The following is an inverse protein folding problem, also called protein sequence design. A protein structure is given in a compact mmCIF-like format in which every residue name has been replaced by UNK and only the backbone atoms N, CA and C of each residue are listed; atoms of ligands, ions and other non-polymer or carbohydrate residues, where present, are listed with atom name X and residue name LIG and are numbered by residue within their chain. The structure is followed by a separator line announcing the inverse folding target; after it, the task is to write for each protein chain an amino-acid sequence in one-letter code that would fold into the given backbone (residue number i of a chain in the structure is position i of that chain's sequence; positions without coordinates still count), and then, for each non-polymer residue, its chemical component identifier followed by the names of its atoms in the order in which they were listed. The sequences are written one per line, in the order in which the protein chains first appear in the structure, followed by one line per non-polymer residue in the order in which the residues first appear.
data_IF_725202800111
#
_entry.id   IF_725202800111
#
_cell.length_a   1.000
_cell.length_b   1.000
_cell.length_c   1.000
_cell.angle_alpha   90.00
_cell.angle_beta   90.00
_cell.angle_gamma   90.00
#
_symmetry.space_group_name_H-M   'P 1'
#
loop_
_entity.id
_entity.type
_entity.pdbx_description
1 polymer ?
#
# COMPACT_ATOMS: atom_id res chain seq x y z
N UNK A 1 -2.11 24.08 10.55
CA UNK A 1 -1.87 23.38 9.73
C UNK A 1 -1.47 22.27 10.05
N UNK A 2 -2.25 20.73 10.52
CA UNK A 2 -1.29 19.61 11.32
C UNK A 2 -0.23 19.20 10.60
N UNK A 3 0.78 18.96 11.92
CA UNK A 3 2.01 17.45 10.83
C UNK A 3 1.13 16.61 10.78
N UNK A 4 1.57 16.08 9.85
CA UNK A 4 1.52 14.78 8.73
C UNK A 4 1.56 14.01 9.83
N UNK A 5 2.44 13.09 10.60
CA UNK A 5 2.27 12.69 11.66
C UNK A 5 1.46 12.55 12.80
N UNK A 6 1.15 13.92 13.46
CA UNK A 6 0.18 14.19 14.49
C UNK A 6 -1.40 14.27 13.73
N UNK A 7 -1.58 14.38 12.10
CA UNK A 7 -2.88 14.32 11.84
C UNK A 7 -3.03 12.33 11.51
N UNK A 8 -2.24 11.55 11.16
CA UNK A 8 -2.13 10.47 11.38
C UNK A 8 -2.43 9.89 12.26
N UNK A 9 -1.95 10.32 13.05
CA UNK A 9 -2.24 9.54 14.80
C UNK A 9 -3.57 9.98 15.28
N UNK A 10 -4.31 10.94 14.64
CA UNK A 10 -5.64 11.04 15.53
C UNK A 10 -7.09 10.70 14.50
N UNK A 11 -6.20 9.79 13.16
CA UNK A 11 -6.97 8.66 12.48
C UNK A 11 -7.61 7.59 13.13
N UNK A 12 -8.84 7.04 12.77
CA UNK A 12 -9.20 5.62 13.18
C UNK A 12 -8.28 4.91 12.05
N UNK A 13 -7.34 3.68 12.25
CA UNK A 13 -6.39 3.54 11.36
C UNK A 13 -5.99 1.79 11.35
N UNK A 14 -6.19 0.72 10.78
CA UNK A 14 -5.87 -0.60 10.74
C UNK A 14 -3.62 -0.15 10.37
N UNK A 15 -3.07 -0.85 11.49
CA UNK A 15 -1.44 -0.90 11.02
C UNK A 15 -1.26 -1.99 11.39
N UNK A 16 -0.47 -2.29 10.01
CA UNK A 16 -0.07 -3.84 9.93
C UNK A 16 1.58 -3.84 8.92
N UNK A 17 2.21 -4.88 9.55
CA UNK A 17 3.32 -5.06 8.89
C UNK A 17 2.91 -5.52 7.09
N UNK A 18 3.44 -5.21 6.18
CA UNK A 18 3.48 -5.54 4.75
C UNK A 18 3.64 -6.70 4.21
N UNK A 19 4.91 -6.95 4.86
CA UNK A 19 5.66 -8.26 4.61
C UNK A 19 5.56 -8.91 5.28
N UNK A 20 4.93 -10.33 5.07
CA UNK A 20 5.92 -11.26 5.83
C UNK A 20 7.51 -11.79 6.07
N UNK A 21 7.82 -12.07 7.27
CA UNK A 21 9.20 -12.01 7.23
C UNK A 21 9.42 -13.31 8.08
N UNK A 22 10.58 -13.56 7.79
CA UNK A 22 11.33 -14.84 8.83
C UNK A 22 11.72 -14.30 10.06
N UNK A 23 11.95 -14.68 10.91
CA UNK A 23 12.32 -14.64 12.62
C UNK A 23 13.24 -13.57 12.72
N UNK A 24 13.97 -13.23 11.62
CA UNK A 24 14.73 -11.99 11.96
C UNK A 24 13.94 -10.57 11.79
N UNK A 25 12.80 -10.82 11.25
CA UNK A 25 11.80 -9.48 10.88
C UNK A 25 12.17 -8.73 10.04
N UNK A 26 13.07 -8.80 9.06
CA UNK A 26 13.78 -8.22 7.88
C UNK A 26 13.93 -9.31 6.34
N UNK A 27 14.33 -10.65 6.72
CA UNK A 27 14.21 -11.04 5.60
C UNK A 27 12.70 -11.55 4.99
N UNK A 28 11.83 -11.18 3.51
CA UNK A 28 10.93 -11.34 3.24
C UNK A 28 10.72 -12.63 2.83
N UNK A 29 9.44 -12.99 3.25
CA UNK A 29 9.39 -14.83 2.17
C UNK A 29 8.79 -14.38 1.43
N UNK A 30 9.45 -15.29 0.42
CA UNK A 30 8.37 -15.39 -0.73
C UNK A 30 7.68 -17.37 -1.11
N UNK A 31 6.58 -16.80 -1.96
CA UNK A 31 6.14 -18.11 -2.27
C UNK A 31 6.05 -18.25 -3.82
N UNK A 32 5.70 -19.62 -4.41
CA UNK A 32 5.27 -19.68 -5.75
C UNK A 32 3.61 -19.22 -5.89
N UNK A 33 3.37 -18.79 -7.27
CA UNK A 33 1.99 -18.27 -7.38
C UNK A 33 1.39 -18.66 -9.18
N UNK A 34 0.24 -18.67 -8.65
CA UNK A 34 0.12 -19.19 -10.50
C UNK A 34 0.66 -20.69 -10.65
N UNK A 35 -0.93 -21.29 -11.56
CA UNK A 35 -1.11 -22.79 -11.92
C UNK A 35 -0.50 -23.73 -12.77
N UNK A 36 0.10 -22.49 -14.14
CA UNK A 36 0.57 -22.88 -15.13
C UNK A 36 2.15 -22.52 -15.15
N UNK A 37 1.96 -21.11 -15.00
CA UNK A 37 3.49 -20.72 -15.12
C UNK A 37 3.84 -20.54 -13.21
N UNK A 38 4.46 -21.09 -12.36
CA UNK A 38 4.76 -20.26 -10.91
C UNK A 38 5.22 -19.26 -11.63
N UNK A 39 5.29 -18.40 -10.40
CA UNK A 39 6.28 -17.33 -10.30
C UNK A 39 6.76 -16.81 -8.64
N UNK A 40 7.96 -16.98 -8.62
CA UNK A 40 8.23 -16.35 -6.80
C UNK A 40 7.99 -15.11 -6.97
N UNK A 41 7.23 -14.48 -5.92
CA UNK A 41 6.35 -13.79 -5.69
C UNK A 41 6.84 -13.20 -3.89
N UNK A 42 6.68 -11.95 -3.18
CA UNK A 42 6.84 -11.56 -2.22
C UNK A 42 5.92 -11.60 -1.39
N UNK A 43 5.63 -12.28 -0.27
CA UNK A 43 4.72 -12.46 0.52
C UNK A 43 4.17 -11.37 1.66
N UNK A 44 3.07 -10.89 1.74
CA UNK A 44 1.95 -10.57 2.11
C UNK A 44 1.93 -10.94 3.76
N UNK A 45 1.86 -10.10 4.72
CA UNK A 45 1.84 -9.63 5.53
C UNK A 45 0.47 -10.61 6.16
N UNK A 46 -0.15 -11.81 6.82
CA UNK A 46 -1.34 -12.29 6.96
C UNK A 46 -2.39 -11.23 7.35
N UNK A 47 -1.40 -10.72 7.86
CA UNK A 47 -2.52 -9.67 9.12
C UNK A 47 -2.55 -7.99 8.13
N UNK A 48 -1.81 -7.94 7.35
CA UNK A 48 -2.12 -6.97 6.27
C UNK A 48 -3.29 -7.45 5.40
N UNK A 49 -3.32 -9.01 5.02
CA UNK A 49 -4.51 -9.33 4.26
C UNK A 49 -5.65 -9.25 4.94
N UNK A 50 -6.24 -9.69 6.39
CA UNK A 50 -7.11 -9.47 7.45
C UNK A 50 -7.62 -8.35 7.64
N UNK A 51 -6.88 -7.15 8.13
CA UNK A 51 -7.03 -6.17 7.68
C UNK A 51 -7.55 -5.60 6.16
N UNK A 52 -7.43 -5.78 5.15
CA UNK A 52 -7.43 -5.27 4.12
C UNK A 52 -8.98 -6.15 3.85
N UNK A 53 -9.26 -7.13 3.96
CA UNK A 53 -10.41 -8.18 3.65
C UNK A 53 -11.53 -7.27 4.58
N UNK A 54 -11.66 -7.28 6.20
CA UNK A 54 -12.34 -6.99 6.99
C UNK A 54 -12.72 -5.64 6.63
N UNK A 55 -11.64 -4.14 6.31
CA UNK A 55 -12.36 -2.94 6.40
C UNK A 55 -12.71 -2.37 4.92
N UNK A 56 -12.58 -3.47 3.74
CA UNK A 56 -13.40 -3.69 2.47
C UNK A 56 -14.70 -4.41 3.25
N UNK A 57 -14.71 -5.44 3.63
CA UNK A 57 -16.01 -5.90 3.50
C UNK A 57 -17.25 -5.32 4.31
N UNK A 58 -16.51 -4.61 5.74
CA UNK A 58 -17.32 -3.49 6.78
C UNK A 58 -17.89 -2.21 5.64
N UNK A 59 -16.86 -1.68 4.97
CA UNK A 59 -16.80 -0.58 4.33
C UNK A 59 -17.99 -0.73 2.87
N UNK A 60 -17.75 -1.77 2.56
CA UNK A 60 -18.62 -2.14 1.32
C UNK A 60 -20.36 -2.38 1.57
N UNK A 61 -20.47 -2.95 3.43
CA UNK A 61 -22.15 -2.76 3.53
C UNK A 61 -22.61 -1.19 3.83
N UNK A 62 -21.54 -0.02 4.23
CA UNK A 62 -22.06 1.13 4.41
C UNK A 62 -22.14 2.08 3.48
N UNK A 63 -23.19 3.13 3.25
CA UNK A 63 -23.72 3.28 2.12
C UNK A 63 -22.28 4.84 1.98
N UNK A 64 -22.16 5.51 3.04
CA UNK A 64 -21.21 6.33 3.40
C UNK A 64 -19.70 6.69 3.22
N UNK A 65 -19.15 4.93 3.08
CA UNK A 65 -17.74 4.78 3.19
C UNK A 65 -17.37 4.89 1.42
N UNK A 66 -16.26 5.44 1.33
CA UNK A 66 -15.69 5.99 0.00
C UNK A 66 -14.43 5.06 -0.51
N UNK A 67 -14.32 4.31 0.41
CA UNK A 67 -12.85 3.53 0.18
C UNK A 67 -12.07 4.10 0.97
N UNK A 68 -10.56 3.84 1.02
CA UNK A 68 -9.66 4.06 2.02
C UNK A 68 -8.26 4.60 1.48
N UNK A 69 -7.84 5.29 2.21
CA UNK A 69 -6.66 5.78 2.00
C UNK A 69 -5.69 5.15 3.12
N UNK A 70 -4.41 5.05 2.06
CA UNK A 70 -3.09 4.17 2.67
C UNK A 70 -1.71 4.87 2.52
N UNK A 71 -0.71 4.23 3.62
CA UNK A 71 0.11 4.95 3.77
C UNK A 71 1.22 3.60 3.97
N UNK A 72 1.82 3.17 2.93
CA UNK A 72 3.51 2.77 3.41
C UNK A 72 4.49 3.58 4.46
N UNK A 73 4.70 3.04 4.83
CA UNK A 73 5.41 3.87 6.17
C UNK A 73 6.82 3.28 6.76
N UNK A 74 7.76 3.30 7.44
CA UNK A 74 8.81 3.38 8.10
C UNK A 74 8.52 4.02 9.47
N UNK A 75 8.91 2.97 10.39
CA UNK A 75 9.46 3.56 11.93
C UNK A 75 7.55 3.42 12.82
N UNK A 76 7.48 4.29 13.35
CA UNK A 76 6.30 4.14 14.40
C UNK A 76 5.92 5.49 15.02
N UNK A 77 4.57 5.69 15.86
CA UNK A 77 4.12 6.90 16.40
C UNK A 77 4.83 8.16 15.88
N UNK A 78 5.50 9.05 16.29
CA UNK A 78 6.33 10.10 15.97
C UNK A 78 7.36 10.03 15.20
N UNK A 79 8.08 8.89 14.98
CA UNK A 79 9.28 8.45 13.98
C UNK A 79 8.81 8.11 13.05
N UNK A 80 7.57 7.96 12.60
CA UNK A 80 6.79 7.56 11.50
C UNK A 80 7.45 8.25 10.57
N UNK A 81 7.81 7.16 9.20
CA UNK A 81 8.20 7.87 7.92
C UNK A 81 7.51 7.67 7.19
N UNK A 82 6.59 8.55 5.93
CA UNK A 82 5.68 8.27 5.12
C UNK A 82 6.57 7.86 4.16
N UNK A 83 6.57 6.62 3.26
CA UNK A 83 7.69 6.41 2.31
C UNK A 83 6.35 6.16 0.86
N UNK A 84 4.94 6.13 1.01
CA UNK A 84 4.04 5.90 -0.24
C UNK A 84 2.99 6.40 0.33
N UNK A 85 1.82 6.92 -0.43
CA UNK A 85 0.27 7.37 -0.22
C UNK A 85 -0.19 6.94 -1.34
N UNK A 86 -1.30 6.44 -1.26
CA UNK A 86 -2.36 6.04 -2.30
C UNK A 86 -3.48 5.90 -1.80
N UNK A 87 -4.39 6.00 -2.57
CA UNK A 87 -6.19 5.46 -2.40
C UNK A 87 -6.72 4.34 -3.61
N UNK A 88 -7.45 3.66 -2.93
CA UNK A 88 -8.67 2.39 -3.08
C UNK A 88 -10.14 3.02 -3.08
N UNK A 89 -10.36 3.48 -4.18
CA UNK A 89 -12.00 4.20 -4.20
C UNK A 89 -13.03 2.88 -4.11
N UNK A 90 -14.02 3.45 -3.32
CA UNK A 90 -15.20 2.14 -3.49
C UNK A 90 -15.84 2.04 -5.11
N UNK A 91 -16.13 3.18 -5.77
CA UNK A 91 -16.58 3.78 -6.79
C UNK A 91 -15.62 3.03 -8.34
N UNK A 92 -16.06 2.15 -9.11
CA UNK A 92 -15.29 1.95 -10.50
C UNK A 92 -15.37 3.07 -11.52
N UNK A 93 -14.61 2.95 -12.19
CA UNK A 93 -15.01 3.79 -13.47
C UNK A 93 -16.50 3.63 -14.48
N UNK A 94 -16.69 2.18 -14.30
CA UNK A 94 -17.63 1.80 -15.04
C UNK A 94 -18.46 1.40 -14.16
N UNK A 95 -18.19 0.74 -12.71
CA UNK A 95 -18.93 -0.39 -12.04
C UNK A 95 -19.11 0.15 -11.00
N UNK A 96 -20.32 -0.28 -10.24
CA UNK A 96 -20.78 0.42 -8.69
C UNK A 96 -19.70 0.82 -7.96
N UNK A 97 -19.17 -0.95 -7.79
CA UNK A 97 -17.63 -1.20 -6.94
C UNK A 97 -16.27 -0.94 -7.97
N UNK A 98 -15.61 -0.50 -7.64
CA UNK A 98 -14.26 -1.07 -8.00
C UNK A 98 -13.66 -2.70 -8.04
N UNK A 99 -12.82 -2.60 -9.26
CA UNK A 99 -12.13 -3.73 -9.51
C UNK A 99 -11.58 -4.41 -8.48
N UNK A 100 -10.72 -3.34 -7.72
CA UNK A 100 -9.66 -3.64 -6.73
C UNK A 100 -10.42 -4.21 -5.63
N UNK A 101 -11.55 -3.64 -4.98
CA UNK A 101 -12.24 -4.26 -3.88
C UNK A 101 -13.37 -5.03 -4.47
N UNK A 102 -13.86 -5.27 -5.14
CA UNK A 102 -14.62 -6.26 -5.58
C UNK A 102 -14.58 -8.13 -5.16
N UNK A 103 -14.41 -8.63 -4.47
CA UNK A 103 -14.60 -9.94 -4.39
C UNK A 103 -12.75 -10.21 -3.17
N UNK A 104 -12.55 -9.22 -2.97
CA UNK A 104 -11.85 -8.98 -2.01
C UNK A 104 -11.39 -10.10 -1.27
N UNK A 105 -12.39 -10.70 -0.14
CA UNK A 105 -12.10 -12.03 0.34
C UNK A 105 -11.27 -13.52 -0.44
N UNK A 106 -11.37 -13.47 -1.84
CA UNK A 106 -10.85 -14.34 -3.01
C UNK A 106 -10.21 -13.48 -4.22
N UNK A 107 -10.16 -12.12 -4.57
CA UNK A 107 -9.38 -11.80 -5.44
C UNK A 107 -8.22 -10.88 -4.70
N UNK A 108 -7.21 -12.16 -4.66
CA UNK A 108 -5.57 -11.70 -3.81
C UNK A 108 -4.50 -10.78 -5.24
N UNK A 109 -5.45 -11.17 -6.33
CA UNK A 109 -4.86 -10.72 -7.28
C UNK A 109 -4.92 -8.97 -7.84
N UNK A 110 -6.17 -8.48 -7.34
CA UNK A 110 -6.20 -7.03 -7.47
C UNK A 110 -6.08 -6.34 -6.00
N UNK A 111 -6.64 -6.89 -5.10
CA UNK A 111 -6.50 -6.26 -4.05
C UNK A 111 -5.83 -4.90 -3.21
N UNK A 112 -7.07 -4.25 -3.13
CA UNK A 112 -6.91 -2.85 -2.92
C UNK A 112 -5.56 -2.19 -3.46
N UNK A 113 -5.30 -2.03 -4.73
CA UNK A 113 -4.28 -2.24 -5.27
C UNK A 113 -3.02 -2.83 -5.03
N UNK A 114 -2.95 -3.55 -3.69
CA UNK A 114 -1.87 -4.37 -3.07
C UNK A 114 -1.98 -5.36 -3.71
N UNK A 115 -2.83 -6.11 -5.00
CA UNK A 115 -2.80 -7.47 -5.49
C UNK A 115 -0.96 -8.28 -6.06
N UNK A 116 -1.06 -9.48 -5.95
CA UNK A 116 -0.07 -10.13 -6.62
C UNK A 116 0.13 -9.79 -7.89
N UNK A 117 -1.00 -9.26 -9.03
CA UNK A 117 -0.65 -9.13 -10.06
C UNK A 117 -0.10 -8.48 -10.95
N UNK A 118 0.21 -8.31 -11.97
CA UNK A 118 1.18 -7.17 -13.05
C UNK A 118 0.22 -5.89 -12.83
N UNK A 119 0.78 -4.76 -13.13
CA UNK A 119 0.37 -3.42 -12.20
C UNK A 119 -0.31 -3.24 -11.30
N UNK A 120 -0.34 -3.99 -10.26
CA UNK A 120 -0.56 -4.13 -9.14
C UNK A 120 1.09 -3.81 -8.22
N UNK A 121 0.65 -3.55 -6.95
CA UNK A 121 2.03 -2.61 -6.04
C UNK A 121 2.59 -4.16 -5.53
N UNK A 122 2.29 -4.65 -4.95
CA UNK A 122 2.81 -6.59 -4.74
C UNK A 122 3.51 -6.99 -6.09
N UNK A 123 2.64 -7.09 -7.04
CA UNK A 123 3.19 -7.67 -8.20
C UNK A 123 4.54 -7.22 -8.93
N UNK A 124 4.27 -5.74 -9.57
CA UNK A 124 5.36 -4.93 -9.70
C UNK A 124 6.40 -5.06 -8.96
N UNK A 125 6.41 -5.12 -7.82
CA UNK A 125 7.41 -4.60 -7.03
C UNK A 125 8.00 -6.27 -6.46
N UNK A 126 7.54 -7.09 -6.73
CA UNK A 126 7.88 -8.82 -6.73
C UNK A 126 8.96 -8.95 -7.98
N UNK A 127 8.74 -8.08 -9.17
CA UNK A 127 8.81 -7.91 -10.47
C UNK A 127 10.32 -7.29 -10.40
N UNK A 128 10.48 -6.38 -9.47
CA UNK A 128 11.63 -5.82 -9.60
C UNK A 128 12.47 -5.69 -8.39
N UNK A 129 12.24 -6.62 -7.29
CA UNK A 129 12.76 -7.31 -6.39
C UNK A 129 13.39 -8.71 -6.88
N UNK A 130 12.63 -9.47 -7.67
CA UNK A 130 13.13 -11.38 -7.98
C UNK A 130 13.39 -11.39 -9.42
N UNK A 131 13.19 -10.47 -10.32
CA UNK A 131 13.36 -10.38 -11.66
C UNK A 131 12.85 -11.57 -12.38
N UNK A 132 13.80 -12.16 -13.25
CA UNK A 132 13.68 -12.93 -14.18
C UNK A 132 12.44 -13.95 -12.90
N UNK A 133 12.79 -14.45 -11.90
CA UNK A 133 12.28 -15.32 -11.18
C UNK A 133 10.48 -14.99 -11.02
N UNK A 134 10.36 -13.81 -10.94
CA UNK A 134 8.97 -13.59 -11.36
C UNK A 134 8.66 -13.46 -12.40
N UNK A 135 9.07 -12.71 -13.23
CA UNK A 135 8.40 -13.07 -14.98
C UNK A 135 10.05 -12.33 -15.82
N UNK A 136 9.82 -12.77 -16.85
CA UNK A 136 10.56 -11.92 -17.99
C UNK A 136 10.73 -10.98 -18.12
N UNK A 137 11.65 -10.03 -18.71
CA UNK A 137 11.88 -8.59 -18.78
C UNK A 137 12.01 -7.77 -17.66
N UNK A 138 11.31 -6.59 -18.09
CA UNK A 138 11.75 -5.85 -16.98
C UNK A 138 10.64 -5.18 -16.45
N UNK A 139 10.58 -4.39 -15.05
CA UNK A 139 9.61 -3.81 -14.11
C UNK A 139 9.38 -2.79 -14.22
N UNK A 140 7.97 -1.89 -14.43
CA UNK A 140 8.08 -0.94 -13.73
C UNK A 140 9.24 0.05 -13.39
N UNK A 141 9.69 1.32 -14.48
CA UNK A 141 10.52 2.24 -13.30
C UNK A 141 10.69 2.30 -11.84
N UNK A 142 9.26 2.67 -11.62
CA UNK A 142 9.40 3.01 -10.12
C UNK A 142 9.27 2.40 -8.96
N UNK A 143 9.16 0.99 -9.34
CA UNK A 143 9.62 0.25 -8.38
C UNK A 143 10.49 -0.35 -8.45
N UNK A 144 11.35 0.04 -8.99
CA UNK A 144 13.09 -0.14 -9.06
C UNK A 144 13.67 0.62 -7.74
N UNK A 145 13.16 1.88 -7.70
CA UNK A 145 13.17 2.95 -6.91
C UNK A 145 12.92 2.36 -5.53
N UNK A 146 11.91 1.86 -5.65
CA UNK A 146 11.21 1.27 -4.16
C UNK A 146 12.03 0.24 -3.86
N UNK A 147 12.21 -0.88 -4.81
CA UNK A 147 13.09 -1.97 -4.35
C UNK A 147 14.56 -1.33 -3.85
N UNK A 148 14.90 -0.46 -4.37
CA UNK A 148 17.11 -0.01 -3.79
C UNK A 148 16.14 1.00 -2.51
N UNK A 149 14.91 1.71 -2.43
CA UNK A 149 14.70 2.64 -0.93
C UNK A 149 13.97 1.61 -0.12
N UNK A 150 13.65 0.56 -0.08
CA UNK A 150 13.19 -0.83 0.92
C UNK A 150 13.74 -1.75 1.33
N UNK A 151 14.75 -2.11 0.55
CA UNK A 151 15.49 -3.37 0.22
C UNK A 151 17.00 -3.61 0.54
N UNK A 152 17.89 -4.09 1.30
CA UNK A 152 19.16 -4.41 1.39
C UNK A 152 19.74 -4.67 0.56
N UNK A 153 19.16 -6.24 1.16
CA UNK A 153 19.39 -7.50 -0.30
C UNK A 153 18.65 -7.99 -1.12
N UNK A 154 18.53 -8.20 -2.37
CA UNK A 154 17.37 -8.83 -3.11
C UNK A 154 17.09 -9.62 -3.32
N UNK A 155 18.27 -10.75 -2.74
CA UNK A 155 18.41 -12.23 -2.98
C UNK A 155 19.34 -12.53 -2.00
N UNK A 156 18.44 -13.16 -0.44
CA UNK A 156 17.23 -13.27 -0.21
C UNK A 156 16.98 -11.82 -0.46
N UNK A 157 15.51 -11.40 -0.04
CA UNK A 157 15.08 -9.81 -0.37
C UNK A 157 14.36 -9.81 1.08
N UNK A 158 15.80 -8.57 1.97
CA UNK A 158 16.24 -8.36 2.70
C UNK A 158 15.44 -6.72 3.16
N UNK A 159 14.65 -6.75 3.97
CA UNK A 159 14.35 -5.15 4.24
C UNK A 159 15.63 -4.54 4.92
N UNK A 160 15.48 -2.91 4.92
CA UNK A 160 16.65 -2.48 5.22
C UNK A 160 16.35 -2.19 6.74
N UNK A 161 14.96 -1.93 7.24
CA UNK A 161 13.92 -1.53 8.13
C UNK A 161 12.80 -2.58 8.21
N UNK A 162 12.25 -2.32 9.00
CA UNK A 162 10.30 -3.17 8.93
C UNK A 162 9.42 -2.03 7.97
N UNK A 163 8.40 -2.73 7.36
CA UNK A 163 7.66 -1.71 6.41
C UNK A 163 6.66 -2.25 7.16
N UNK A 164 5.65 -1.09 6.78
CA UNK A 164 4.42 -0.81 7.35
C UNK A 164 3.49 -0.31 6.67
N UNK A 165 2.16 -0.48 6.76
CA UNK A 165 0.99 -0.39 6.11
C UNK A 165 0.08 0.21 7.30
N UNK A 166 -0.21 1.55 7.15
CA UNK A 166 -1.71 2.23 7.61
C UNK A 166 -2.90 2.22 6.89
N UNK A 167 -3.81 1.70 7.30
CA UNK A 167 -5.53 1.68 6.42
C UNK A 167 -6.03 2.43 7.26
N UNK A 168 -6.33 3.57 6.13
CA UNK A 168 -7.45 4.16 6.76
C UNK A 168 -8.55 4.56 6.21
N UNK A 169 -9.95 3.75 6.99
CA UNK A 169 -11.11 3.93 6.05
C UNK A 169 -11.41 5.46 6.00
N UNK A 170 -12.10 6.13 4.54
CA UNK A 170 -12.73 7.04 4.61
C UNK A 170 -14.34 7.32 3.62
N UNK A 171 -14.71 8.13 4.82
CA UNK A 171 -16.24 8.19 4.58
C UNK A 171 -16.93 9.87 4.50
N UNK A 172 -17.96 9.93 3.94
CA UNK A 172 -18.77 11.11 4.10
C UNK A 172 -18.57 11.71 5.35
N UNK A 173 -18.10 12.97 4.55
CA UNK A 173 -17.78 14.26 6.48
C UNK A 173 -16.73 14.33 6.67
N UNK A 174 -15.51 12.51 6.13
CA UNK A 174 -14.43 12.75 7.06
C UNK A 174 -13.23 13.96 6.40
N UNK A 175 -12.34 14.87 7.40
CA UNK A 175 -11.63 15.77 7.32
C UNK A 175 -10.35 15.43 6.95
N UNK A 176 -9.74 16.41 5.33
CA UNK A 176 -8.30 16.16 5.89
C UNK A 176 -7.30 16.84 6.95
N UNK A 177 -5.69 16.68 6.29
CA UNK A 177 -5.25 17.77 7.17
C UNK A 177 -5.14 18.94 7.29
N UNK A 178 -5.89 19.75 6.51
CA UNK A 178 -6.66 21.11 6.46
C UNK A 178 -7.38 21.51 7.49
N UNK A 179 -8.23 20.37 7.72
CA UNK A 179 -9.19 20.46 8.71
C UNK A 179 -10.42 20.38 8.06
N UNK A 180 -10.43 20.94 6.62
CA UNK A 180 -11.80 20.69 5.61
C UNK A 180 -12.31 19.48 5.14
N UNK A 181 -13.74 19.41 4.90
CA UNK A 181 -13.98 18.12 4.68
C UNK A 181 -13.86 17.91 2.84
N UNK A 182 -13.38 16.62 2.94
CA UNK A 182 -12.88 16.31 1.85
C UNK A 182 -13.13 14.86 0.94
N UNK A 183 -13.18 14.87 0.12
CA UNK A 183 -12.97 13.58 -1.00
C UNK A 183 -11.71 12.62 -0.77
N UNK A 184 -11.97 11.80 -0.84
CA UNK A 184 -10.89 10.63 -0.69
C UNK A 184 -9.84 10.93 -1.56
N UNK A 185 -10.32 11.72 -3.24
CA UNK A 185 -9.03 12.13 -4.11
C UNK A 185 -8.51 13.05 -3.45
N UNK A 186 -9.29 14.21 -3.03
CA UNK A 186 -8.55 15.43 -2.45
C UNK A 186 -7.84 15.47 -1.35
N UNK A 187 -7.83 14.05 -0.26
CA UNK A 187 -7.33 14.35 0.79
C UNK A 187 -5.74 13.52 0.38
N UNK A 188 -6.15 12.44 -0.57
CA UNK A 188 -5.08 11.62 -1.07
C UNK A 188 -3.62 12.95 -1.57
N UNK A 189 -4.59 13.72 -2.58
CA UNK A 189 -3.61 15.23 -3.03
C UNK A 189 -2.93 15.80 -1.83
N UNK A 190 -3.65 16.31 -0.66
CA UNK A 190 -3.70 16.74 0.05
C UNK A 190 -2.43 16.14 1.32
N UNK A 191 -2.44 14.74 1.40
CA UNK A 191 -1.55 14.13 2.03
C UNK A 191 -0.15 13.59 1.60
N UNK A 192 -0.26 13.58 0.11
CA UNK A 192 1.12 13.74 -0.93
C UNK A 192 1.74 14.78 -0.72
N UNK A 193 0.70 15.87 -0.78
CA UNK A 193 1.34 17.47 -0.64
C UNK A 193 2.29 17.96 0.49
N UNK A 194 1.32 17.69 1.63
CA UNK A 194 2.79 17.75 2.96
C UNK A 194 3.47 16.41 2.92
N UNK A 195 3.50 15.41 2.89
CA UNK A 195 4.62 14.54 3.07
C UNK A 195 5.66 14.71 1.70
N UNK A 196 5.40 15.66 0.83
CA UNK A 196 6.09 15.86 -0.15
C UNK A 196 7.09 17.06 0.76
N UNK A 197 7.03 17.93 1.28
CA UNK A 197 7.55 19.05 1.70
C UNK A 197 8.06 18.40 2.91
N UNK A 198 7.24 17.61 3.73
CA UNK A 198 7.95 17.48 4.49
C UNK A 198 9.46 15.89 5.26
N UNK A 199 9.11 14.97 3.99
CA UNK A 199 10.04 13.88 3.38
C UNK A 199 10.35 13.86 2.24
N UNK A 200 10.93 14.69 1.68
CA UNK A 200 11.27 15.17 -0.21
C UNK A 200 12.20 14.07 -0.75
N UNK A 201 12.98 13.20 0.44
CA UNK A 201 14.04 12.02 -0.42
C UNK A 201 13.91 10.92 0.01
N UNK A 202 12.70 10.87 1.02
CA UNK A 202 12.03 9.39 1.63
C UNK A 202 10.70 8.96 0.87
N UNK A 203 10.33 10.27 0.24
CA UNK A 203 8.55 9.84 -0.39
C UNK A 203 9.28 9.39 -1.73
N UNK A 204 8.36 8.28 -2.17
CA UNK A 204 8.50 7.37 -3.24
C UNK A 204 6.95 7.60 -4.47
N UNK A 205 6.31 8.24 -3.62
CA UNK A 205 5.42 9.09 -4.77
C UNK A 205 5.63 10.00 -5.91
N UNK A 206 5.82 9.42 -7.16
CA UNK A 206 6.22 10.58 -8.13
C UNK A 206 4.99 11.19 -8.58
N UNK A 207 5.19 12.31 -8.64
CA UNK A 207 4.62 13.34 -9.35
C UNK A 207 5.31 13.41 -10.93
N UNK A 208 4.07 13.34 -11.51
CA UNK A 208 4.91 13.36 -12.97
C UNK A 208 5.82 13.85 -13.07
N UNK A 209 6.93 13.88 -13.72
CA UNK A 209 7.97 14.46 -14.47
C UNK A 209 7.45 14.17 -15.52
#
# INVERSE_FOLDING_TARGET
MIHLPEWLAQQERHVTPLFETAEDGLTVKTHLRGKEKPRLTLTRHPSFDAAMIEMVTAGLAEEDWQGFLYVLHTGEGDALTPRYIGKAEKKGVKNPVSANLARIASNHDKFGRWGYNKAYHIGDLSHAVLGAAFMPGQAPGKYHRWAEALFETLNPPTLRVPVSMSLIPWRDGARGPSGLIGSLAAVEYEVIALAAVAYPEELLNVQGR
#
